data_IF_907401648928
#
_entry.id   IF_907401648928
#
_cell.length_a   1.000
_cell.length_b   1.000
_cell.length_c   1.000
_cell.angle_alpha   90.00
_cell.angle_beta   90.00
_cell.angle_gamma   90.00
#
_symmetry.space_group_name_H-M   'P 1'
#
loop_
_entity.id
_entity.type
_entity.pdbx_description
1 polymer ?
#
# COMPACT_ATOMS: atom_id res chain seq x y z
N UNK A 1 4.54 9.74 7.67
CA UNK A 1 5.49 9.48 7.21
C UNK A 1 5.35 8.81 5.99
N UNK A 2 4.76 7.33 6.50
CA UNK A 2 4.02 6.36 5.65
C UNK A 2 2.98 6.67 4.36
N UNK A 3 2.34 6.91 5.70
CA UNK A 3 0.61 7.74 5.27
C UNK A 3 0.99 8.83 4.56
N UNK A 4 1.37 9.99 4.71
CA UNK A 4 2.07 10.92 3.76
C UNK A 4 2.03 10.23 2.68
N UNK A 5 3.53 9.92 2.29
CA UNK A 5 4.16 9.24 0.90
C UNK A 5 2.89 8.63 0.37
N UNK A 6 2.17 7.40 0.73
CA UNK A 6 1.68 6.86 0.10
C UNK A 6 0.04 7.77 -0.11
N UNK A 7 -0.51 9.17 0.33
CA UNK A 7 -1.14 9.74 -0.25
C UNK A 7 -0.99 10.65 -1.33
N UNK A 8 0.40 11.13 -1.37
CA UNK A 8 1.01 11.92 -2.58
C UNK A 8 0.99 10.85 -3.72
N UNK A 9 1.34 9.21 -3.33
CA UNK A 9 1.58 8.21 -4.41
C UNK A 9 -0.01 8.19 -4.70
N UNK A 10 -0.55 8.04 -4.30
CA UNK A 10 -2.14 7.64 -4.77
C UNK A 10 -2.74 9.13 -5.27
N UNK A 11 -2.45 10.60 -4.85
CA UNK A 11 -3.00 11.83 -5.85
C UNK A 11 -2.51 11.33 -7.36
N UNK A 12 -1.10 10.99 -7.63
CA UNK A 12 -0.13 11.24 -8.51
C UNK A 12 -0.37 10.41 -9.32
N UNK A 13 -0.58 9.17 -9.13
CA UNK A 13 -0.15 7.61 -9.25
C UNK A 13 -1.74 6.86 -9.05
N UNK A 14 -2.03 7.37 -8.39
CA UNK A 14 -3.88 6.46 -9.05
C UNK A 14 -5.32 7.17 -9.48
N UNK A 15 -5.00 8.64 -8.39
CA UNK A 15 -6.45 9.26 -9.04
C UNK A 15 -6.78 9.79 -10.07
N UNK A 16 -7.98 9.71 -10.45
CA UNK A 16 -8.21 10.21 -11.83
C UNK A 16 -7.45 9.08 -13.18
N UNK A 17 -7.27 7.82 -12.96
CA UNK A 17 -6.82 6.93 -13.29
C UNK A 17 -7.29 5.53 -13.34
N UNK A 18 -7.34 4.80 -14.80
CA UNK A 18 -8.24 3.25 -14.66
C UNK A 18 -7.21 2.24 -14.76
N UNK A 19 -8.01 1.40 -13.49
CA UNK A 19 -7.02 0.41 -13.46
C UNK A 19 -7.88 -1.41 -13.22
N UNK A 20 -6.58 -1.95 -14.25
CA UNK A 20 -7.18 -3.39 -14.25
C UNK A 20 -7.71 -4.41 -13.08
N UNK A 21 -7.37 -3.89 -11.90
CA UNK A 21 -7.41 -4.65 -10.49
C UNK A 21 -7.05 -3.84 -9.84
N UNK A 22 -7.50 -4.13 -8.59
CA UNK A 22 -6.89 -3.36 -6.92
C UNK A 22 -5.47 -3.31 -6.62
N UNK A 23 -4.70 -5.11 -7.24
CA UNK A 23 -3.39 -5.33 -7.45
C UNK A 23 -2.71 -4.63 -8.06
N UNK A 24 -2.70 -3.90 -8.99
CA UNK A 24 -2.19 -2.64 -10.63
C UNK A 24 -1.94 -1.54 -8.94
N UNK A 25 -3.33 -1.22 -8.39
CA UNK A 25 -3.18 -0.20 -7.47
C UNK A 25 -1.62 0.08 -6.44
N UNK A 26 -2.32 -1.37 -5.91
CA UNK A 26 -1.47 -1.49 -4.94
C UNK A 26 0.37 -1.56 -5.52
N UNK A 27 0.42 -2.07 -6.71
CA UNK A 27 2.12 -2.69 -6.57
C UNK A 27 2.56 -0.89 -7.54
N UNK A 28 1.36 0.09 -7.69
CA UNK A 28 2.05 1.51 -8.14
C UNK A 28 2.47 2.36 -6.41
N UNK A 29 1.41 2.01 -5.65
CA UNK A 29 1.46 2.55 -4.29
C UNK A 29 2.87 1.90 -3.47
N UNK A 30 3.37 0.67 -3.84
CA UNK A 30 4.55 0.27 -3.55
C UNK A 30 5.81 0.55 -4.21
N UNK A 31 5.48 0.87 -5.47
CA UNK A 31 6.81 1.66 -6.32
C UNK A 31 6.38 3.02 -5.39
N UNK A 32 5.88 3.65 -5.36
CA UNK A 32 5.70 5.00 -4.96
C UNK A 32 6.79 5.10 -3.88
N UNK A 33 6.73 4.20 -2.54
CA UNK A 33 8.02 4.16 -0.76
C UNK A 33 8.94 4.93 -1.66
N UNK A 34 9.11 4.31 -2.80
CA UNK A 34 11.40 4.81 -3.19
C UNK A 34 11.12 5.74 -4.13
N UNK A 35 10.06 6.54 -4.66
CA UNK A 35 9.64 7.56 -5.93
C UNK A 35 10.47 8.81 -4.95
N UNK A 36 11.18 9.42 -6.54
CA UNK A 36 12.18 10.98 -6.33
C UNK A 36 10.84 11.85 -6.33
N UNK A 37 10.10 11.70 -6.80
CA UNK A 37 8.85 12.80 -7.46
C UNK A 37 8.24 12.66 -6.20
N UNK A 38 8.28 12.39 -4.77
CA UNK A 38 7.17 12.26 -3.64
C UNK A 38 8.56 12.15 -2.34
N UNK A 39 9.64 11.82 -2.56
CA UNK A 39 10.60 11.17 -1.37
C UNK A 39 11.93 12.19 -1.97
N UNK A 40 11.94 13.10 -2.18
CA UNK A 40 13.29 13.85 -3.20
C UNK A 40 14.29 13.53 -2.35
N UNK A 41 15.21 13.20 -2.79
CA UNK A 41 16.73 12.67 -2.56
C UNK A 41 17.69 13.44 -3.37
N UNK A 42 18.22 14.33 -2.79
CA UNK A 42 19.39 15.29 -2.95
C UNK A 42 20.93 15.03 -3.32
N UNK A 43 21.39 14.72 -3.86
CA UNK A 43 22.70 14.67 -3.29
C UNK A 43 23.35 15.59 -2.78
N UNK A 44 24.60 15.94 -1.36
CA UNK A 44 25.00 16.65 -1.40
C UNK A 44 26.65 16.18 -1.04
N UNK A 45 28.03 17.15 -0.86
CA UNK A 45 28.83 16.71 -0.47
C UNK A 45 29.19 16.34 0.72
N UNK A 46 28.73 15.48 1.55
CA UNK A 46 28.71 14.79 2.76
C UNK A 46 27.41 13.83 2.69
N UNK A 47 26.73 13.46 1.92
CA UNK A 47 25.54 12.46 1.47
C UNK A 47 24.55 12.44 0.88
N UNK A 48 23.49 11.94 1.36
CA UNK A 48 21.90 12.52 0.74
C UNK A 48 20.91 13.20 1.57
N UNK A 49 20.76 14.37 0.87
CA UNK A 49 19.48 15.05 1.85
C UNK A 49 18.22 14.39 1.50
N UNK A 50 17.25 14.25 2.59
CA UNK A 50 15.78 13.77 2.01
C UNK A 50 14.89 14.85 2.95
N UNK A 51 13.74 15.00 1.73
CA UNK A 51 12.77 15.91 1.90
C UNK A 51 11.72 15.25 1.52
N UNK A 52 10.36 15.61 2.53
CA UNK A 52 9.15 15.37 2.07
C UNK A 52 8.21 16.27 2.67
N UNK A 53 7.53 17.06 2.14
CA UNK A 53 6.35 18.20 2.62
C UNK A 53 5.56 17.65 2.86
N UNK A 54 5.16 18.26 4.33
CA UNK A 54 3.98 18.18 4.83
C UNK A 54 2.93 18.41 4.03
N UNK A 55 1.86 18.60 3.49
CA UNK A 55 1.06 18.57 2.53
C UNK A 55 -0.33 20.12 3.76
N UNK A 56 -0.28 20.00 4.98
CA UNK A 56 -0.70 20.84 5.91
C UNK A 56 -0.04 22.04 6.01
N UNK A 57 1.57 21.60 5.85
CA UNK A 57 2.54 22.76 6.37
C UNK A 57 3.41 22.72 5.43
N UNK A 58 3.80 23.10 4.08
CA UNK A 58 4.51 23.15 3.00
C UNK A 58 5.76 23.51 3.35
N UNK A 59 6.14 24.30 4.29
CA UNK A 59 7.65 24.66 5.23
C UNK A 59 8.25 23.40 6.55
N UNK A 60 7.55 22.30 6.47
CA UNK A 60 7.91 21.38 7.05
C UNK A 60 8.14 20.01 6.39
N UNK A 61 8.99 19.54 6.84
CA UNK A 61 9.79 18.21 6.27
C UNK A 61 9.78 17.67 7.08
N UNK A 62 8.43 16.44 6.61
CA UNK A 62 8.32 15.38 7.66
C UNK A 62 9.30 13.89 7.89
N UNK A 63 10.06 13.91 7.10
CA UNK A 63 11.62 13.67 6.83
C UNK A 63 12.82 14.03 7.23
N UNK A 64 12.61 15.45 7.81
CA UNK A 64 13.95 16.11 8.91
C UNK A 64 14.80 15.70 9.75
N UNK A 65 14.67 14.14 10.41
CA UNK A 65 15.35 13.54 11.26
C UNK A 65 16.24 12.81 10.69
N UNK A 66 15.76 12.39 9.36
CA UNK A 66 16.75 11.40 8.36
C UNK A 66 17.78 12.66 7.55
N UNK A 67 17.92 13.47 7.65
CA UNK A 67 19.21 14.44 7.79
C UNK A 67 20.26 14.36 8.85
N UNK A 68 19.95 13.75 9.65
CA UNK A 68 20.38 13.87 11.11
C UNK A 68 21.53 12.53 10.98
N UNK A 69 22.91 12.50 10.79
CA UNK A 69 24.09 11.92 11.04
C UNK A 69 23.75 9.59 11.78
N UNK A 70 23.06 10.25 12.93
CA UNK A 70 23.21 9.30 13.72
C UNK A 70 21.66 8.60 13.14
N UNK A 71 21.18 9.12 12.20
CA UNK A 71 19.90 8.51 11.54
C UNK A 71 19.80 7.65 10.58
N UNK A 72 20.97 7.71 9.68
CA UNK A 72 21.39 7.00 8.74
C UNK A 72 20.87 5.26 8.51
N UNK A 73 21.22 5.21 9.25
CA UNK A 73 20.53 3.05 10.41
C UNK A 73 19.09 3.18 9.38
N UNK A 74 18.49 4.11 10.18
CA UNK A 74 16.67 3.86 9.94
C UNK A 74 16.17 4.50 8.84
N UNK A 75 17.26 5.20 7.75
CA UNK A 75 16.87 5.82 6.38
C UNK A 75 17.24 4.37 5.92
N UNK A 76 18.41 3.70 5.97
CA UNK A 76 18.76 2.67 5.40
C UNK A 76 17.37 1.14 5.73
N UNK A 77 17.29 1.21 6.91
CA UNK A 77 16.00 0.19 7.13
C UNK A 77 15.09 0.65 6.35
N UNK A 78 14.53 1.75 6.28
CA UNK A 78 13.13 1.81 5.56
C UNK A 78 13.40 1.97 4.26
N UNK A 79 14.63 2.40 3.12
CA UNK A 79 14.47 1.13 2.08
C UNK A 79 14.81 0.45 1.72
N UNK A 80 15.22 -0.15 2.83
CA UNK A 80 15.62 -1.85 2.92
C UNK A 80 14.08 -2.57 2.81
N UNK A 81 13.48 -1.91 3.44
CA UNK A 81 11.29 -2.54 3.77
C UNK A 81 11.04 -1.94 2.84
N UNK A 82 11.17 -0.98 2.18
CA UNK A 82 10.30 -0.50 0.84
C UNK A 82 10.56 -1.42 -0.08
N UNK A 83 11.69 -1.60 -0.04
CA UNK A 83 12.27 -2.92 -1.11
C UNK A 83 11.54 -4.41 -1.15
N UNK A 84 11.58 -4.58 -0.20
CA UNK A 84 11.21 -6.00 0.31
C UNK A 84 9.95 -5.83 0.39
N UNK A 85 8.78 -4.95 0.35
CA UNK A 85 7.35 -4.41 0.59
C UNK A 85 6.97 -4.84 -0.63
N UNK A 86 7.89 -3.83 -1.79
CA UNK A 86 7.42 -4.00 -3.10
C UNK A 86 7.58 -5.48 -3.63
N UNK A 87 8.81 -6.02 -3.43
CA UNK A 87 8.97 -7.33 -3.72
C UNK A 87 8.02 -8.34 -3.35
N UNK A 88 7.10 -8.34 -2.17
CA UNK A 88 6.41 -9.10 -1.69
C UNK A 88 4.80 -8.64 -2.15
N UNK A 89 4.44 -7.50 -2.60
CA UNK A 89 3.05 -7.02 -3.59
C UNK A 89 3.25 -8.00 -4.93
N UNK A 90 4.32 -7.35 -5.60
CA UNK A 90 4.97 -7.99 -7.10
C UNK A 90 4.50 -9.24 -6.80
N UNK A 91 5.08 -10.60 -5.78
CA UNK A 91 4.86 -11.35 -5.45
C UNK A 91 3.22 -12.18 -5.24
N UNK A 92 2.59 -11.59 -4.75
CA UNK A 92 1.33 -12.20 -4.74
C UNK A 92 0.35 -11.73 -5.72
N UNK A 93 0.68 -10.47 -6.80
CA UNK A 93 0.22 -10.48 -8.11
C UNK A 93 0.39 -11.34 -8.55
N UNK A 94 1.58 -12.20 -8.99
CA UNK A 94 1.96 -13.26 -9.74
C UNK A 94 1.42 -14.65 -9.25
N UNK A 95 1.20 -14.73 -7.89
CA UNK A 95 0.42 -15.87 -6.97
C UNK A 95 -0.60 -16.82 -7.91
N UNK A 96 -0.56 -17.69 -8.42
CA UNK A 96 -1.47 -18.78 -9.30
C UNK A 96 -1.65 -19.50 -7.90
N UNK A 97 -2.91 -19.32 -8.06
CA UNK A 97 -3.46 -20.54 -6.86
C UNK A 97 -3.79 -20.06 -5.39
N UNK A 98 -5.08 -20.34 -4.85
CA UNK A 98 -5.20 -19.65 -3.13
C UNK A 98 -4.37 -20.68 -2.62
N UNK A 99 -3.59 -21.89 -2.33
CA UNK A 99 -2.78 -22.10 -1.47
C UNK A 99 -1.49 -21.02 -1.38
N UNK A 100 -0.94 -21.10 -2.38
CA UNK A 100 0.48 -19.85 -2.89
C UNK A 100 0.28 -18.63 -2.35
N UNK A 101 -0.90 -18.15 -2.55
CA UNK A 101 -1.82 -16.82 -1.87
C UNK A 101 -1.47 -16.88 -0.33
N UNK A 102 -2.02 -17.54 0.44
CA UNK A 102 -2.34 -18.13 1.68
C UNK A 102 -1.28 -18.17 2.44
N UNK A 103 -0.47 -18.72 1.32
CA UNK A 103 1.43 -19.04 2.50
C UNK A 103 2.39 -17.49 1.94
N UNK A 104 2.08 -16.83 1.25
CA UNK A 104 2.84 -15.39 0.62
C UNK A 104 2.33 -14.40 1.59
N UNK A 105 1.01 -14.24 1.85
CA UNK A 105 0.25 -13.65 2.68
C UNK A 105 0.56 -14.07 4.24
N UNK A 106 0.79 -15.12 4.67
CA UNK A 106 0.97 -15.84 6.00
C UNK A 106 2.89 -15.33 6.38
N UNK A 107 3.44 -15.45 5.76
CA UNK A 107 5.05 -14.97 5.61
C UNK A 107 4.82 -13.86 5.59
N UNK A 108 4.10 -12.61 5.16
CA UNK A 108 3.96 -11.39 4.93
C UNK A 108 3.35 -10.40 6.11
N UNK A 109 2.20 -11.39 6.38
CA UNK A 109 1.46 -10.54 7.28
C UNK A 109 1.40 -11.15 8.70
N UNK A 110 1.86 -12.27 8.72
CA UNK A 110 1.50 -13.26 10.29
C UNK A 110 0.39 -14.05 9.67
N UNK A 111 0.24 -15.10 10.44
CA UNK A 111 -0.89 -16.63 10.60
C UNK A 111 -2.26 -16.12 11.19
N UNK A 112 -2.20 -15.33 12.13
CA UNK A 112 -3.36 -14.64 13.20
C UNK A 112 -4.17 -13.72 11.82
N UNK A 113 -3.62 -12.88 11.41
CA UNK A 113 -3.99 -11.90 10.65
C UNK A 113 -4.74 -12.42 9.34
N UNK A 114 -4.49 -13.68 8.82
CA UNK A 114 -4.59 -14.14 7.38
C UNK A 114 -5.43 -15.18 7.62
N UNK A 115 -5.39 -16.12 8.90
CA UNK A 115 -6.07 -17.78 8.44
C UNK A 115 -7.36 -17.35 8.81
N UNK A 116 -8.17 -16.63 9.86
CA UNK A 116 -9.52 -16.22 9.46
C UNK A 116 -10.13 -15.74 8.53
N UNK A 117 -9.62 -14.82 7.63
CA UNK A 117 -10.05 -14.88 5.80
C UNK A 117 -10.33 -16.12 5.21
N UNK A 118 -9.14 -16.70 5.09
CA UNK A 118 -9.15 -17.76 4.19
C UNK A 118 -10.21 -18.97 4.77
N UNK A 119 -10.28 -19.17 6.19
CA UNK A 119 -11.67 -19.87 6.71
C UNK A 119 -13.15 -19.58 6.79
N UNK A 120 -12.99 -18.02 7.02
CA UNK A 120 -14.43 -17.51 6.64
C UNK A 120 -15.12 -17.82 4.87
N UNK A 121 -13.77 -17.45 3.62
CA UNK A 121 -13.95 -17.50 2.66
C UNK A 121 -14.47 -18.85 1.97
N UNK A 122 -14.18 -20.08 2.75
CA UNK A 122 -13.88 -21.73 2.70
C UNK A 122 -15.74 -21.58 3.39
N UNK A 123 -16.01 -21.37 4.34
CA UNK A 123 -17.23 -21.59 4.92
C UNK A 123 -18.32 -20.93 4.17
N UNK A 124 -18.21 -19.87 3.27
CA UNK A 124 -18.86 -19.03 2.15
C UNK A 124 -19.39 -20.08 1.30
N UNK A 125 -18.34 -20.25 0.61
CA UNK A 125 -18.30 -21.25 -0.76
C UNK A 125 -18.96 -22.76 -0.17
N UNK A 126 -19.13 -23.42 1.31
CA UNK A 126 -19.29 -24.50 1.51
C UNK A 126 -20.95 -24.92 1.29
N UNK A 127 -21.35 -25.85 0.80
CA UNK A 127 -23.01 -26.43 0.47
C UNK A 127 -23.67 -26.54 1.71
N UNK A 128 -24.77 -25.37 1.32
CA UNK A 128 -25.70 -25.34 2.88
C UNK A 128 -24.92 -23.93 3.08
N UNK A 129 -24.29 -22.95 3.11
CA UNK A 129 -24.47 -21.79 3.90
C UNK A 129 -25.32 -20.89 3.18
N UNK A 130 -26.08 -20.28 4.08
CA UNK A 130 -27.21 -19.20 3.94
C UNK A 130 -26.23 -18.05 3.04
N UNK A 131 -26.57 -18.27 2.11
CA UNK A 131 -26.47 -17.08 1.10
C UNK A 131 -26.97 -15.46 1.44
N UNK A 132 -25.66 -15.09 1.88
CA UNK A 132 -26.29 -13.63 1.99
C UNK A 132 -25.43 -12.80 0.80
N UNK A 133 -26.54 -12.17 -0.11
CA UNK A 133 -26.34 -11.38 -0.77
C UNK A 133 -25.96 -9.97 -0.71
N UNK A 134 -24.80 -9.84 -0.78
CA UNK A 134 -24.13 -8.35 -1.12
C UNK A 134 -22.90 -9.10 -0.35
N UNK A 135 -21.70 -8.95 -1.85
CA UNK A 135 -20.21 -8.64 -2.12
C UNK A 135 -20.18 -6.61 -1.70
N UNK A 136 -20.92 -6.24 -0.46
CA UNK A 136 -20.79 -4.72 -0.17
C UNK A 136 -19.97 -5.05 1.04
N UNK A 137 -18.57 -4.50 0.69
CA UNK A 137 -17.67 -3.43 1.91
C UNK A 137 -17.99 -3.56 3.57
N UNK A 138 -17.23 -4.66 3.85
CA UNK A 138 -16.67 -4.81 5.20
C UNK A 138 -16.54 -3.66 5.57
N UNK A 139 -16.07 -2.66 5.95
CA UNK A 139 -15.63 -2.11 7.02
C UNK A 139 -14.62 -1.97 7.23
N UNK A 140 -14.56 -2.81 8.06
CA UNK A 140 -13.29 -3.24 9.02
C UNK A 140 -12.01 -4.05 8.35
N UNK A 141 -12.01 -3.60 7.09
CA UNK A 141 -11.39 -4.99 6.43
C UNK A 141 -10.74 -4.39 5.05
N UNK A 142 -10.20 -3.11 5.33
CA UNK A 142 -9.93 -1.80 4.32
C UNK A 142 -8.90 -1.90 3.95
N UNK A 143 -8.14 -3.29 3.88
CA UNK A 143 -7.41 -3.83 2.57
C UNK A 143 -7.14 -5.00 1.94
N UNK A 144 -8.08 -6.07 2.12
CA UNK A 144 -7.97 -7.53 1.98
C UNK A 144 -9.34 -7.97 0.65
N UNK A 145 -10.26 -7.12 0.95
CA UNK A 145 -11.33 -7.41 -0.36
C UNK A 145 -11.43 -7.39 -1.61
N UNK A 146 -10.28 -8.97 -1.22
CA UNK A 146 -9.90 -9.16 -2.78
C UNK A 146 -10.44 -10.79 -3.55
N UNK A 147 -12.12 -11.05 -3.65
CA UNK A 147 -12.24 -11.99 -4.74
C UNK A 147 -12.36 -11.75 -5.94
N UNK A 148 -12.12 -12.06 -6.99
CA UNK A 148 -12.08 -12.16 -8.20
C UNK A 148 -13.01 -10.98 -8.49
N UNK A 149 -13.53 -10.30 -9.21
CA UNK A 149 -13.75 -9.12 -10.40
C UNK A 149 -13.53 -8.40 -11.35
N UNK A 150 -12.61 -8.84 -12.36
CA UNK A 150 -11.52 -8.45 -13.35
C UNK A 150 -13.01 -7.43 -14.50
N UNK A 151 -13.01 -6.24 -13.53
CA UNK A 151 -14.00 -5.16 -14.04
C UNK A 151 -12.95 -4.07 -13.64
N UNK A 152 -12.42 -3.24 -14.99
CA UNK A 152 -11.53 -2.11 -14.35
C UNK A 152 -12.26 -1.28 -13.43
N UNK A 153 -11.94 -1.14 -12.15
CA UNK A 153 -12.28 0.22 -11.32
C UNK A 153 -12.13 1.50 -11.46
N UNK A 154 -12.82 2.75 -12.09
CA UNK A 154 -12.66 3.88 -12.01
C UNK A 154 -12.77 4.36 -10.43
N UNK A 155 -11.37 4.69 -10.07
CA UNK A 155 -11.28 5.30 -8.63
C UNK A 155 -11.26 7.09 -8.87
N UNK A 156 -12.65 7.55 -8.46
CA UNK A 156 -12.81 8.79 -8.18
C UNK A 156 -11.72 9.73 -7.64
N UNK A 157 -11.17 10.81 -8.09
CA UNK A 157 -10.33 11.64 -7.32
C UNK A 157 -11.48 12.47 -6.20
N UNK A 158 -10.63 12.27 -4.94
CA UNK A 158 -10.84 12.40 -3.85
C UNK A 158 -10.10 13.99 -3.23
N UNK A 159 -10.91 15.36 -3.40
CA UNK A 159 -10.50 16.56 -3.17
C UNK A 159 -11.22 16.89 -1.52
N UNK A 160 -10.16 16.68 -0.88
CA UNK A 160 -10.34 17.63 0.50
C UNK A 160 -9.90 18.59 0.37
N UNK A 161 -11.15 19.41 0.95
CA UNK A 161 -11.58 20.61 1.35
C UNK A 161 -11.60 21.05 3.05
N UNK A 162 -10.36 21.35 3.36
CA UNK A 162 -10.62 21.57 5.21
C UNK A 162 -11.18 22.97 5.03
N UNK A 163 -12.26 23.15 5.85
CA UNK A 163 -12.77 24.29 5.71
C UNK A 163 -11.64 25.19 7.20
N UNK A 164 -11.84 26.00 6.87
CA UNK A 164 -10.83 27.57 7.03
C UNK A 164 -11.29 27.96 8.36
#
# INVERSE_FOLDING_TARGET
>A
MVTTILWYAYQRYVAGRTFQSVYAIFIALADALTDHAILLQIEEHQGKRYILSNPTLPEENLVAKWNIEENKRDVAEFFAWASDYKKFIQALAKAEGRHVLQEQLTSGLGSEQVMPIFKADVEAVAPGSPSRPNFGYVPSLGILGIAAASSAIPLKAHTFHGTH
#
